data_IF_572834367594
#
_entry.id   IF_572834367594
#
_cell.length_a   1.000
_cell.length_b   1.000
_cell.length_c   1.000
_cell.angle_alpha   90.00
_cell.angle_beta   90.00
_cell.angle_gamma   90.00
#
_symmetry.space_group_name_H-M   'P 1'
#
loop_
_entity.id
_entity.type
_entity.pdbx_description
1 polymer ?
#
# COMPACT_ATOMS: atom_id res chain seq x y z
N UNK A 1 1.59 -21.28 8.55
CA UNK A 1 2.08 -21.13 6.38
C UNK A 1 2.19 -19.38 6.27
N UNK A 2 3.78 -19.63 6.36
CA UNK A 2 4.00 -17.76 6.40
C UNK A 2 3.87 -17.28 4.49
N UNK A 3 3.11 -16.77 4.26
CA UNK A 3 2.91 -16.07 2.89
C UNK A 3 3.99 -15.35 2.55
N UNK A 4 4.72 -15.39 1.77
CA UNK A 4 5.59 -14.57 1.16
C UNK A 4 5.67 -12.99 1.43
N UNK A 5 6.58 -12.02 1.75
CA UNK A 5 6.51 -10.67 2.06
C UNK A 5 7.19 -10.13 0.86
N UNK A 6 7.16 -9.32 0.56
CA UNK A 6 8.08 -8.07 -0.49
C UNK A 6 8.26 -6.80 0.26
N UNK A 7 9.17 -6.50 0.29
CA UNK A 7 9.60 -4.83 0.84
C UNK A 7 9.16 -3.90 -0.92
N UNK A 8 8.09 -2.69 -0.51
CA UNK A 8 7.92 -1.80 -1.58
C UNK A 8 9.11 -0.91 -1.76
N UNK A 9 9.31 -0.68 -2.96
CA UNK A 9 10.73 0.15 -2.80
C UNK A 9 9.80 1.62 -2.70
N UNK A 10 9.01 2.45 -2.70
CA UNK A 10 8.38 3.66 -1.98
C UNK A 10 8.45 3.76 -0.97
N UNK A 11 7.93 3.06 -0.75
CA UNK A 11 7.06 3.55 0.98
C UNK A 11 8.35 2.10 1.86
N UNK A 12 8.66 1.42 1.76
CA UNK A 12 9.24 0.61 2.26
C UNK A 12 8.54 -0.44 3.41
N UNK A 13 7.70 -0.10 3.20
CA UNK A 13 6.40 -1.49 3.97
C UNK A 13 6.50 -2.86 3.57
N UNK A 14 6.40 -3.58 3.97
CA UNK A 14 5.61 -5.10 4.08
C UNK A 14 4.77 -5.03 2.97
N UNK A 15 4.39 -6.11 1.97
CA UNK A 15 3.39 -6.67 1.50
C UNK A 15 3.24 -7.77 1.02
N UNK A 16 1.82 -8.31 1.06
CA UNK A 16 1.46 -9.62 -0.27
C UNK A 16 2.25 -9.38 -1.48
N UNK A 17 2.81 -10.12 -2.35
CA UNK A 17 2.79 -9.61 -3.68
C UNK A 17 2.04 -10.10 -4.61
N UNK A 18 1.40 -10.93 -4.62
CA UNK A 18 -0.16 -11.26 -5.39
C UNK A 18 -1.41 -10.53 -5.17
N UNK A 19 -1.22 -9.31 -4.04
CA UNK A 19 -2.27 -8.40 -3.97
C UNK A 19 -1.87 -7.00 -4.48
N UNK A 20 -0.73 -7.31 -4.82
CA UNK A 20 -0.56 -5.78 -5.61
C UNK A 20 -0.16 -6.43 -7.80
N UNK A 21 -0.69 -5.66 -8.65
CA UNK A 21 -0.05 -5.59 -9.76
C UNK A 21 1.21 -5.54 -10.42
N UNK A 22 2.15 -4.31 -9.13
CA UNK A 22 3.62 -4.10 -9.41
C UNK A 22 4.42 -5.23 -8.61
N UNK A 23 5.23 -5.89 -9.02
CA UNK A 23 6.40 -6.85 -8.20
C UNK A 23 7.17 -6.20 -7.07
N UNK A 24 7.28 -4.68 -7.06
CA UNK A 24 7.92 -3.62 -6.43
C UNK A 24 7.52 -2.84 -5.58
N UNK A 25 6.11 -2.71 -6.01
CA UNK A 25 4.97 -1.55 -5.17
C UNK A 25 3.66 -2.23 -4.15
N UNK A 26 3.22 -1.73 -2.98
CA UNK A 26 2.29 -1.86 -2.19
C UNK A 26 1.50 -1.87 -2.83
N UNK A 27 0.40 -2.41 -2.95
CA UNK A 27 -0.99 -1.93 -4.04
C UNK A 27 -1.52 -0.33 -3.65
N UNK A 28 -1.19 0.26 -2.31
CA UNK A 28 -1.48 1.73 -2.10
C UNK A 28 -0.29 2.71 -3.00
N UNK A 29 0.79 2.41 -3.12
CA UNK A 29 1.73 3.15 -3.84
C UNK A 29 1.36 2.57 -5.32
N UNK A 30 0.98 1.70 -5.64
CA UNK A 30 0.74 1.18 -7.20
C UNK A 30 -0.54 2.05 -7.60
N UNK A 31 -1.33 2.26 -6.64
CA UNK A 31 -2.51 2.93 -6.92
C UNK A 31 -2.34 4.31 -6.98
N UNK A 32 -2.01 5.42 -6.19
CA UNK A 32 -1.45 6.81 -6.31
C UNK A 32 0.08 7.45 -7.41
N UNK A 33 0.46 6.26 -7.52
CA UNK A 33 1.56 6.57 -8.68
C UNK A 33 1.20 6.11 -10.07
N UNK A 34 0.76 4.96 -10.02
CA UNK A 34 -0.24 4.84 -11.59
C UNK A 34 -1.57 4.57 -12.11
N UNK A 35 -2.25 4.62 -10.92
CA UNK A 35 -3.53 4.38 -10.86
C UNK A 35 -4.20 3.40 -10.96
N UNK A 36 -3.22 2.00 -10.52
CA UNK A 36 -4.07 0.62 -10.43
C UNK A 36 -5.10 0.95 -9.06
N UNK A 37 -6.00 -0.18 -9.06
CA UNK A 37 -6.92 -0.56 -8.07
C UNK A 37 -6.56 -0.89 -6.73
N UNK A 38 -7.15 0.37 -5.50
CA UNK A 38 -5.96 0.09 -4.37
C UNK A 38 -6.59 -1.40 -3.55
N UNK A 39 -5.94 -1.51 -2.45
CA UNK A 39 -6.51 -2.50 -1.42
C UNK A 39 -7.71 -2.12 -1.15
N UNK A 40 -8.78 -2.68 -0.55
CA UNK A 40 -9.60 -2.36 0.64
C UNK A 40 -9.08 -2.16 1.74
N UNK A 41 -8.36 -1.82 2.48
CA UNK A 41 -7.36 -2.11 3.67
C UNK A 41 -8.55 -2.38 4.73
N UNK A 42 -8.43 -3.32 5.57
CA UNK A 42 -8.58 -4.22 6.61
C UNK A 42 -7.53 -3.85 8.08
N UNK A 43 -7.56 -2.98 8.76
CA UNK A 43 -5.86 -3.38 9.60
C UNK A 43 -6.41 -4.23 11.03
N UNK A 44 -5.69 -4.93 11.04
CA UNK A 44 -5.59 -6.11 12.02
C UNK A 44 -4.25 -5.96 12.57
N UNK A 45 -4.20 -5.86 14.16
CA UNK A 45 -2.75 -5.20 14.77
C UNK A 45 -1.82 -4.77 14.24
N UNK A 46 -2.07 -3.65 13.47
CA UNK A 46 -1.38 -2.42 13.00
C UNK A 46 -0.83 -2.89 11.20
N UNK A 47 -1.44 -3.93 10.56
CA UNK A 47 -1.13 -4.34 9.53
C UNK A 47 -2.11 -4.91 8.84
N UNK A 48 -2.44 -4.63 7.39
CA UNK A 48 -4.10 -4.95 6.39
C UNK A 48 -3.72 -6.27 6.52
N UNK A 49 -4.64 -6.99 6.69
CA UNK A 49 -4.79 -8.44 6.39
C UNK A 49 -4.87 -9.09 5.30
N UNK A 50 -5.45 -8.30 4.24
CA UNK A 50 -5.13 -8.49 2.99
C UNK A 50 -4.13 -8.65 2.11
N UNK A 51 -3.07 -7.42 2.75
CA UNK A 51 -2.12 -6.79 2.07
C UNK A 51 -1.04 -6.93 2.22
N UNK A 52 -0.71 -6.83 3.79
CA UNK A 52 -0.12 -6.56 4.88
C UNK A 52 0.99 -5.76 5.06
N UNK A 53 0.32 -4.51 3.89
CA UNK A 53 0.57 -2.99 4.21
C UNK A 53 0.78 -2.65 5.89
N UNK A 54 1.21 -1.99 6.27
CA UNK A 54 1.52 -1.64 7.50
C UNK A 54 0.64 0.20 7.24
N UNK A 55 0.77 0.43 6.46
CA UNK A 55 0.01 1.92 6.73
C UNK A 55 1.25 2.95 6.12
N UNK A 56 2.30 2.68 5.81
CA UNK A 56 4.17 3.64 5.68
C UNK A 56 3.48 4.22 4.12
N UNK A 57 3.70 5.22 4.02
CA UNK A 57 3.81 6.18 2.43
C UNK A 57 4.89 6.50 2.30
N UNK A 58 5.02 6.83 1.36
CA UNK A 58 6.02 8.02 1.21
C UNK A 58 5.87 9.20 0.77
N UNK A 59 6.48 10.25 1.39
CA UNK A 59 6.25 11.71 1.04
C UNK A 59 5.73 12.41 -0.20
N UNK A 60 6.23 11.72 -1.05
CA UNK A 60 5.08 12.19 -3.03
C UNK A 60 3.70 11.22 -2.61
N UNK A 61 3.59 9.97 -2.30
CA UNK A 61 2.30 9.47 -2.54
C UNK A 61 1.26 10.03 -1.11
N UNK A 62 2.01 10.33 -0.05
CA UNK A 62 1.15 11.39 0.88
C UNK A 62 0.67 12.57 0.70
N UNK A 63 1.88 13.40 -0.43
CA UNK A 63 1.16 14.92 -0.95
C UNK A 63 0.45 14.52 -1.95
N UNK A 64 0.28 13.39 -2.62
CA UNK A 64 -0.87 12.84 -3.85
C UNK A 64 -2.30 12.42 -3.30
N UNK A 65 -2.36 11.80 -2.37
CA UNK A 65 -3.39 11.56 -1.73
C UNK A 65 -3.68 13.01 -0.84
N UNK A 66 -3.51 13.74 -0.47
CA UNK A 66 -3.83 15.19 -0.11
C UNK A 66 -3.99 15.32 -0.84
N UNK A 67 -3.81 15.52 -2.31
CA UNK A 67 -4.52 16.16 -3.72
C UNK A 67 -5.84 15.73 -4.13
N UNK A 68 -5.51 14.47 -3.87
CA UNK A 68 -6.49 13.71 -4.55
C UNK A 68 -7.80 13.45 -3.58
N UNK A 69 -8.08 14.55 -2.75
CA UNK A 69 -9.50 14.13 -1.85
C UNK A 69 -9.82 13.56 -0.86
N UNK A 70 -8.72 12.82 -0.72
CA UNK A 70 -8.81 12.08 1.09
C UNK A 70 -8.73 12.54 2.11
N UNK A 71 -10.44 13.14 1.92
CA UNK A 71 -10.88 13.93 3.78
C UNK A 71 -10.33 13.08 5.11
N UNK A 72 -9.49 13.42 5.81
CA UNK A 72 -9.01 12.98 6.76
C UNK A 72 -10.16 13.37 8.01
N UNK A 73 -10.32 11.74 8.32
CA UNK A 73 -11.47 11.84 9.60
C UNK A 73 -10.96 12.46 10.87
#
# INVERSE_FOLDING_TARGET
MDQPTHICDECGSEYFPSTSPMVRLCPNCAHYLYGYENCVHEFVEGRCQKCHWDGSTSAYVASVQQSQGGKPS
#
